data_IF_299477409342
#
_entry.id   IF_299477409342
#
_cell.length_a   1.000
_cell.length_b   1.000
_cell.length_c   1.000
_cell.angle_alpha   90.00
_cell.angle_beta   90.00
_cell.angle_gamma   90.00
#
_symmetry.space_group_name_H-M   'P 1'
#
loop_
_entity.id
_entity.type
_entity.pdbx_description
1 polymer ?
#
# COMPACT_ATOMS: atom_id res chain seq x y z
N UNK A 1 14.39 -17.65 10.30
CA UNK A 1 13.66 -17.21 9.21
C UNK A 1 14.00 -17.57 7.85
N UNK A 2 12.92 -17.83 7.52
CA UNK A 2 13.15 -18.59 6.16
C UNK A 2 12.85 -17.30 5.33
N UNK A 3 13.38 -17.47 3.95
CA UNK A 3 13.44 -16.86 3.17
C UNK A 3 11.97 -16.48 2.02
N UNK A 4 11.30 -15.78 1.89
CA UNK A 4 10.00 -15.67 1.82
C UNK A 4 10.06 -15.35 -0.11
N UNK A 5 9.75 -15.73 -0.93
CA UNK A 5 9.00 -15.09 -2.37
C UNK A 5 7.88 -14.55 -2.31
N UNK A 6 7.79 -12.89 -3.11
CA UNK A 6 6.95 -12.46 -3.73
C UNK A 6 5.88 -13.41 -4.09
N UNK A 7 4.84 -12.90 -4.34
CA UNK A 7 3.72 -14.17 -4.73
C UNK A 7 4.44 -13.50 -6.25
N UNK A 8 3.87 -14.40 -7.06
CA UNK A 8 3.71 -14.69 -8.52
C UNK A 8 3.20 -13.42 -9.52
N UNK A 9 4.01 -12.54 -10.24
CA UNK A 9 3.37 -11.78 -11.03
C UNK A 9 2.97 -11.97 -12.60
N UNK A 10 2.09 -11.14 -13.12
CA UNK A 10 2.31 -11.70 -14.44
C UNK A 10 2.67 -9.82 -15.01
N UNK A 11 3.17 -9.57 -16.24
CA UNK A 11 4.18 -8.96 -16.24
C UNK A 11 3.97 -8.24 -18.32
N UNK A 12 3.63 -7.29 -18.19
CA UNK A 12 3.14 -6.88 -19.08
C UNK A 12 3.24 -5.26 -19.70
N UNK A 13 3.21 -4.91 -20.99
CA UNK A 13 3.91 -3.32 -21.57
C UNK A 13 2.55 -2.50 -21.17
N UNK A 14 2.86 -1.95 -20.24
CA UNK A 14 1.76 -0.32 -19.97
C UNK A 14 1.50 0.39 -22.07
N UNK A 15 0.27 -0.14 -22.44
CA UNK A 15 -0.13 0.46 -23.85
C UNK A 15 -0.56 1.75 -23.70
N UNK A 16 -0.92 2.20 -22.32
CA UNK A 16 -1.15 3.64 -22.07
C UNK A 16 -0.19 4.55 -22.00
N UNK A 17 1.46 4.37 -21.33
CA UNK A 17 2.57 5.00 -21.29
C UNK A 17 3.05 4.85 -22.55
N UNK A 18 3.06 3.77 -22.42
CA UNK A 18 4.29 3.00 -23.21
C UNK A 18 5.72 3.47 -22.69
N UNK A 19 5.61 3.22 -21.52
CA UNK A 19 7.19 3.62 -20.79
C UNK A 19 7.09 3.26 -19.17
N UNK A 20 6.06 1.90 -19.17
CA UNK A 20 6.00 1.54 -17.77
C UNK A 20 5.66 -0.24 -17.95
N UNK A 21 6.51 -1.01 -17.29
CA UNK A 21 5.66 -2.16 -17.26
C UNK A 21 5.14 -2.56 -15.72
N UNK A 22 3.43 -3.22 -16.46
CA UNK A 22 2.58 -3.30 -15.40
C UNK A 22 3.17 -4.81 -15.12
N UNK A 23 3.46 -4.62 -13.29
CA UNK A 23 3.24 -5.94 -12.61
C UNK A 23 2.20 -5.97 -12.00
N UNK A 24 1.52 -7.02 -11.83
CA UNK A 24 0.10 -7.01 -10.67
C UNK A 24 0.06 -8.90 -10.59
N UNK A 25 -0.08 -8.92 -9.35
CA UNK A 25 -0.56 -10.65 -8.74
C UNK A 25 -1.34 -11.17 -9.58
N UNK A 26 -0.50 -12.14 -9.61
CA UNK A 26 -1.63 -13.63 -11.01
C UNK A 26 -2.80 -13.72 -10.27
N UNK A 27 -4.23 -14.13 -10.88
CA UNK A 27 -5.55 -13.97 -10.67
C UNK A 27 -5.61 -15.06 -9.47
N UNK A 28 -4.70 -16.10 -9.49
CA UNK A 28 -5.16 -17.57 -8.46
C UNK A 28 -4.94 -17.06 -7.33
N UNK A 29 -4.26 -15.96 -7.09
CA UNK A 29 -4.27 -15.45 -5.72
C UNK A 29 -5.40 -14.96 -4.41
N UNK A 30 -6.38 -14.85 -5.98
CA UNK A 30 -8.15 -14.57 -5.40
C UNK A 30 -8.97 -15.34 -4.85
N UNK A 31 -8.17 -16.69 -5.40
CA UNK A 31 -8.92 -17.67 -4.97
C UNK A 31 -8.85 -18.26 -3.28
N UNK A 32 -7.64 -17.18 -2.54
CA UNK A 32 -7.24 -17.13 -0.81
C UNK A 32 -8.40 -15.79 -0.38
N UNK A 33 -9.14 -15.13 -1.19
CA UNK A 33 -10.26 -14.60 -0.52
C UNK A 33 -10.91 -14.91 -0.07
N UNK A 34 -11.10 -14.65 1.42
CA UNK A 34 -12.53 -15.25 2.27
C UNK A 34 -13.52 -14.24 2.50
N UNK A 35 -13.98 -13.40 3.89
CA UNK A 35 -14.75 -12.17 3.73
C UNK A 35 -14.04 -11.40 2.98
N UNK A 36 -15.15 -10.27 2.77
CA UNK A 36 -14.74 -9.31 2.17
C UNK A 36 -15.87 -7.21 3.11
N UNK A 37 -14.63 -6.82 3.44
CA UNK A 37 -15.23 -5.21 3.71
C UNK A 37 -15.36 -4.33 2.91
N UNK A 38 -16.31 -3.87 2.62
CA UNK A 38 -16.63 -2.84 1.30
C UNK A 38 -17.09 -1.64 2.02
N UNK A 39 -16.44 -0.55 1.95
CA UNK A 39 -16.55 0.86 2.23
C UNK A 39 -16.59 1.79 0.64
N UNK A 40 -17.26 3.22 0.68
CA UNK A 40 -17.32 3.81 0.00
C UNK A 40 -17.53 4.98 0.10
N UNK A 41 -17.11 6.02 -0.23
CA UNK A 41 -17.44 7.56 0.00
C UNK A 41 -17.14 8.11 1.53
N UNK A 42 -15.28 7.91 1.90
CA UNK A 42 -14.95 8.07 3.08
C UNK A 42 -14.59 9.06 3.13
N UNK A 43 -14.66 10.05 3.71
CA UNK A 43 -13.96 11.43 3.34
C UNK A 43 -12.85 11.41 4.75
N UNK A 44 -11.70 11.38 4.33
CA UNK A 44 -10.28 11.55 5.24
C UNK A 44 -10.05 13.13 5.94
N UNK A 45 -10.23 13.29 6.21
CA UNK A 45 -9.82 15.49 6.94
C UNK A 45 -8.35 14.98 7.26
N UNK A 46 -7.82 16.62 6.60
CA UNK A 46 -6.75 16.73 7.09
C UNK A 46 -5.86 16.30 8.26
N UNK A 47 -5.06 15.81 8.81
CA UNK A 47 -4.46 15.45 9.69
C UNK A 47 -5.25 13.92 10.22
N UNK A 48 -5.94 13.44 9.51
CA UNK A 48 -6.85 12.67 10.57
C UNK A 48 -6.54 10.95 10.17
N UNK A 49 -7.14 10.15 10.81
CA UNK A 49 -7.16 8.89 10.60
C UNK A 49 -8.50 7.81 10.73
N UNK A 50 -8.76 7.22 9.79
CA UNK A 50 -10.01 6.64 10.10
C UNK A 50 -9.75 5.04 9.87
N UNK A 51 -10.28 4.02 10.67
CA UNK A 51 -10.49 2.61 11.81
C UNK A 51 -10.81 2.02 10.58
N UNK A 52 -10.26 1.22 9.98
CA UNK A 52 -11.28 -0.51 9.25
C UNK A 52 -11.80 -1.10 10.14
N UNK A 53 -12.89 -1.45 9.61
CA UNK A 53 -13.17 -2.55 10.94
C UNK A 53 -12.85 -3.82 10.38
N UNK A 54 -12.06 -5.00 10.64
CA UNK A 54 -11.41 -6.26 10.52
C UNK A 54 -11.92 -7.11 11.44
N UNK A 55 -11.84 -8.45 11.00
CA UNK A 55 -11.42 -9.24 11.96
C UNK A 55 -10.26 -9.89 12.65
N UNK A 56 -9.57 -9.88 11.51
CA UNK A 56 -8.00 -9.71 11.33
C UNK A 56 -7.35 -8.97 10.19
N UNK A 57 -6.07 -8.46 11.01
CA UNK A 57 -5.43 -7.83 9.79
C UNK A 57 -4.09 -7.92 9.80
N UNK A 58 -3.49 -9.25 9.89
CA UNK A 58 -1.85 -9.68 9.41
C UNK A 58 -2.27 -10.19 8.24
N UNK A 59 -3.23 -10.49 7.81
CA UNK A 59 -3.31 -11.63 5.97
C UNK A 59 -4.80 -11.71 5.55
N UNK A 60 -4.06 -9.91 4.46
CA UNK A 60 -5.48 -8.95 3.56
C UNK A 60 -4.77 -8.92 2.38
N UNK A 61 -6.28 -8.97 1.39
CA UNK A 61 -5.57 -8.73 0.03
C UNK A 61 -6.55 -7.06 0.04
N UNK A 62 -5.93 -5.58 -0.08
CA UNK A 62 -6.89 -4.30 0.00
C UNK A 62 -6.44 -3.81 -0.87
N UNK A 63 -7.66 -3.58 -1.89
CA UNK A 63 -8.00 -2.69 -2.83
C UNK A 63 -8.28 -0.83 -2.44
N UNK A 64 -8.23 -0.03 -3.08
CA UNK A 64 -8.19 1.09 -2.51
C UNK A 64 -8.51 2.24 -3.79
N UNK A 65 -9.22 2.98 -3.96
CA UNK A 65 -8.65 4.30 -4.97
C UNK A 65 -9.46 5.46 -4.10
N UNK A 66 -8.47 6.55 -4.48
CA UNK A 66 -8.89 8.18 -3.78
C UNK A 66 -8.89 8.90 -5.24
N UNK A 67 -9.55 9.79 -4.41
CA UNK A 67 -9.60 11.11 -5.11
C UNK A 67 -9.12 12.43 -3.69
N UNK A 68 -8.48 13.30 -4.97
CA UNK A 68 -8.18 14.55 -4.15
C UNK A 68 -9.45 15.75 -5.19
N UNK A 69 -9.83 16.76 -4.19
CA UNK A 69 -10.47 17.75 -4.63
C UNK A 69 -9.68 18.57 -5.75
N UNK A 70 -10.18 18.99 -6.88
CA UNK A 70 -9.86 19.72 -8.11
C UNK A 70 -8.93 21.19 -7.82
N UNK A 71 -10.02 21.70 -6.29
CA UNK A 71 -9.68 22.88 -6.23
C UNK A 71 -8.75 23.28 -5.53
N UNK A 72 -8.55 21.92 -4.71
CA UNK A 72 -6.97 21.74 -3.83
C UNK A 72 -5.89 21.36 -4.77
N UNK A 73 -5.86 20.93 -5.57
CA UNK A 73 -4.73 20.69 -7.15
C UNK A 73 -4.88 21.80 -7.57
N UNK A 74 -5.86 22.56 -7.40
CA UNK A 74 -5.09 23.79 -8.45
C UNK A 74 -5.21 24.76 -7.48
N UNK A 75 -4.90 25.14 -6.28
CA UNK A 75 -4.28 25.79 -5.06
C UNK A 75 -2.88 25.50 -5.03
N UNK A 76 -2.62 24.48 -5.26
CA UNK A 76 -0.68 23.76 -5.04
C UNK A 76 -0.16 25.13 -6.10
N UNK A 77 0.36 26.40 -5.36
CA UNK A 77 0.64 27.04 -6.08
C UNK A 77 2.85 27.20 -6.25
N UNK A 78 2.92 26.71 -5.03
CA UNK A 78 4.76 26.48 -4.60
C UNK A 78 4.93 24.69 -5.41
N UNK A 79 5.67 24.85 -6.08
CA UNK A 79 6.56 23.78 -6.67
C UNK A 79 7.44 23.10 -5.51
N UNK A 80 7.09 21.60 -5.55
CA UNK A 80 7.89 20.95 -4.57
C UNK A 80 8.86 19.98 -5.40
N UNK A 81 9.87 20.20 -5.51
CA UNK A 81 10.62 19.81 -6.70
C UNK A 81 11.86 18.72 -6.20
N UNK A 82 11.58 18.65 -4.76
CA UNK A 82 12.51 17.92 -3.94
C UNK A 82 11.99 16.63 -2.95
N UNK A 83 10.51 16.16 -3.43
CA UNK A 83 9.83 15.05 -2.91
C UNK A 83 10.15 13.81 -3.33
N UNK A 84 11.08 13.13 -2.48
CA UNK A 84 11.09 11.71 -2.26
C UNK A 84 10.89 11.02 -1.33
N UNK A 85 10.25 9.30 -1.56
CA UNK A 85 10.32 8.76 -0.51
C UNK A 85 11.17 8.46 0.43
N UNK A 86 12.50 8.66 0.41
CA UNK A 86 13.18 7.98 1.00
C UNK A 86 14.36 9.04 1.94
N UNK A 87 14.00 10.69 1.27
CA UNK A 87 14.12 11.71 2.37
C UNK A 87 13.23 12.28 2.63
N UNK A 88 12.40 12.43 2.26
CA UNK A 88 11.43 13.52 2.62
C UNK A 88 10.48 13.07 3.99
N UNK A 89 10.90 12.59 4.68
CA UNK A 89 10.56 12.46 6.01
C UNK A 89 9.40 11.38 6.15
N UNK A 90 8.81 10.46 5.48
CA UNK A 90 8.18 9.48 5.65
C UNK A 90 6.76 10.27 5.60
N UNK A 91 6.24 9.08 6.53
CA UNK A 91 4.44 9.43 6.79
C UNK A 91 4.04 10.39 7.72
N UNK A 92 4.98 10.83 8.38
CA UNK A 92 5.05 11.69 9.34
C UNK A 92 5.45 13.39 8.53
N UNK A 93 5.60 13.46 7.84
CA UNK A 93 6.17 14.42 7.43
C UNK A 93 4.71 15.32 6.37
N UNK A 94 4.26 15.95 6.96
CA UNK A 94 2.88 16.32 6.43
C UNK A 94 3.42 17.25 4.94
N UNK A 95 2.80 17.41 3.89
CA UNK A 95 2.99 18.15 2.87
C UNK A 95 1.74 18.83 2.09
N UNK A 96 1.31 19.22 1.12
CA UNK A 96 0.54 20.26 0.90
C UNK A 96 -1.01 19.04 0.50
N UNK A 97 -0.62 18.27 -0.20
CA UNK A 97 -1.70 17.04 -0.96
C UNK A 97 -0.70 15.84 -0.65
N UNK A 98 -1.04 15.56 0.65
CA UNK A 98 -0.08 13.93 1.10
C UNK A 98 0.84 14.18 2.27
N UNK A 99 1.02 12.78 2.86
CA UNK A 99 0.96 11.75 2.17
C UNK A 99 -0.63 11.55 2.89
N UNK A 100 -1.09 10.53 1.94
CA UNK A 100 -2.86 10.11 2.61
C UNK A 100 -2.49 8.44 1.75
N UNK A 101 -3.51 7.77 2.29
CA UNK A 101 -3.37 6.24 1.47
C UNK A 101 -3.75 5.30 2.95
N UNK A 102 -2.90 4.14 2.90
CA UNK A 102 -3.25 3.36 4.03
C UNK A 102 -2.27 2.98 4.93
N UNK A 103 -2.55 2.67 6.24
CA UNK A 103 -1.63 2.08 7.31
C UNK A 103 -2.11 0.72 7.27
N UNK A 104 -1.28 -0.15 6.93
CA UNK A 104 -1.39 -1.77 7.43
C UNK A 104 -0.68 -2.29 8.74
N UNK A 105 -0.63 -2.86 9.81
CA UNK A 105 0.17 -3.71 10.46
C UNK A 105 0.45 -2.61 11.53
N UNK A 106 -0.64 -2.11 11.94
CA UNK A 106 -0.63 -0.90 13.40
C UNK A 106 -1.28 -1.19 14.43
N UNK A 107 -0.47 -0.93 15.23
CA UNK A 107 -0.84 -1.17 16.83
C UNK A 107 -1.96 -0.32 16.82
N UNK A 108 -3.17 -1.43 17.67
CA UNK A 108 -4.27 -0.35 18.20
C UNK A 108 -4.25 0.84 18.74
N UNK A 109 -3.27 1.19 19.41
CA UNK A 109 -3.06 2.95 20.03
C UNK A 109 -2.96 3.77 19.21
N UNK A 110 -2.81 3.33 17.74
CA UNK A 110 -2.39 4.29 16.68
C UNK A 110 -0.73 5.28 16.82
N UNK A 111 -0.05 4.92 18.11
CA UNK A 111 1.16 5.42 18.44
C UNK A 111 2.37 4.53 18.18
N UNK A 112 1.72 3.01 18.28
CA UNK A 112 2.78 1.93 18.40
C UNK A 112 3.04 1.67 16.75
N UNK A 113 3.61 0.52 16.53
CA UNK A 113 4.03 0.43 15.27
C UNK A 113 3.14 0.31 14.15
N UNK A 114 3.54 0.72 12.90
CA UNK A 114 2.86 0.58 11.86
C UNK A 114 4.06 0.97 10.50
N UNK A 115 3.21 0.33 9.47
CA UNK A 115 3.49 0.74 7.91
C UNK A 115 2.79 1.38 7.17
N UNK A 116 3.03 2.51 6.64
CA UNK A 116 2.30 3.35 5.75
C UNK A 116 2.84 2.80 4.45
N UNK A 117 1.41 3.07 3.71
CA UNK A 117 1.25 2.96 2.15
C UNK A 117 0.77 3.80 1.34
N UNK A 118 1.22 4.68 0.60
CA UNK A 118 0.68 6.32 0.07
C UNK A 118 0.95 6.76 -0.66
N UNK A 119 0.42 8.09 -0.99
CA UNK A 119 0.38 9.09 -2.03
C UNK A 119 0.66 9.84 -1.47
N UNK A 120 1.65 10.78 -2.41
CA UNK A 120 1.89 12.37 -2.43
C UNK A 120 1.88 12.61 -3.33
N UNK A 121 1.27 14.23 -3.44
CA UNK A 121 0.82 14.67 -4.87
C UNK A 121 1.96 16.06 -4.45
N UNK A 122 3.05 16.38 -5.65
CA UNK A 122 3.58 17.76 -5.50
C UNK A 122 3.05 18.58 -6.86
N UNK A 123 3.52 19.54 -7.03
CA UNK A 123 3.91 20.47 -8.39
C UNK A 123 5.33 20.60 -8.82
N UNK A 124 5.80 19.90 -10.09
CA UNK A 124 7.07 20.38 -10.42
C UNK A 124 7.27 21.91 -11.21
N UNK A 125 8.56 22.10 -11.23
CA UNK A 125 9.01 23.81 -12.31
C UNK A 125 7.97 23.78 -13.29
N UNK A 126 7.67 22.27 -14.29
CA UNK A 126 7.02 22.99 -15.28
C UNK A 126 5.21 23.24 -14.97
N UNK A 127 5.04 23.03 -13.72
CA UNK A 127 3.83 23.26 -12.93
C UNK A 127 3.19 21.68 -13.23
N UNK A 128 3.80 20.93 -14.12
CA UNK A 128 2.85 19.75 -13.86
C UNK A 128 2.66 18.71 -12.48
N UNK A 129 1.53 18.08 -11.81
CA UNK A 129 1.53 17.11 -11.04
C UNK A 129 2.69 16.41 -10.98
N UNK A 130 3.16 15.78 -9.96
CA UNK A 130 3.92 14.84 -9.70
C UNK A 130 3.87 14.02 -8.48
N UNK A 131 3.19 12.18 -8.82
CA UNK A 131 3.00 11.81 -7.96
C UNK A 131 3.54 10.85 -7.46
N UNK A 132 4.12 10.51 -5.95
CA UNK A 132 4.67 9.72 -5.57
C UNK A 132 4.09 9.40 -4.92
N UNK A 133 5.08 7.40 -4.61
CA UNK A 133 3.76 6.59 -4.21
C UNK A 133 4.77 5.68 -3.24
N UNK A 134 4.85 5.43 -2.19
CA UNK A 134 5.83 5.14 -0.91
C UNK A 134 5.64 4.34 -0.19
N UNK A 135 6.10 3.20 0.37
CA UNK A 135 5.86 2.53 1.61
C UNK A 135 6.75 2.97 3.02
N UNK A 136 6.31 3.16 3.84
CA UNK A 136 7.08 3.80 5.05
C UNK A 136 7.59 3.07 5.87
N UNK A 137 8.50 2.31 5.87
CA UNK A 137 8.85 1.37 7.25
C UNK A 137 9.21 1.96 8.41
N UNK A 138 10.03 3.12 8.86
CA UNK A 138 10.31 3.93 9.73
C UNK A 138 10.10 3.55 10.64
N UNK A 139 8.38 2.99 11.00
CA UNK A 139 7.64 3.27 12.30
C UNK A 139 7.27 1.26 12.74
N UNK A 140 7.58 0.48 11.25
CA UNK A 140 6.97 -0.88 11.27
C UNK A 140 7.29 -1.77 12.05
N UNK A 141 8.47 -1.24 13.16
CA UNK A 141 9.10 -2.05 14.62
C UNK A 141 9.82 -1.21 15.58
N UNK A 142 9.63 -1.81 16.79
CA UNK A 142 9.88 -1.54 17.89
C UNK A 142 11.52 -2.21 17.53
N UNK A 143 12.04 -3.12 17.19
CA UNK A 143 13.12 -3.63 17.52
C UNK A 143 14.19 -2.44 16.66
N UNK A 144 15.50 -2.70 17.21
CA UNK A 144 16.49 -1.91 16.97
C UNK A 144 17.37 -2.41 15.48
N UNK A 145 17.53 -3.63 15.66
CA UNK A 145 17.99 -4.77 14.89
C UNK A 145 17.71 -4.92 13.30
N UNK A 146 16.33 -4.80 13.16
CA UNK A 146 15.42 -4.52 11.83
C UNK A 146 16.05 -3.20 11.06
N UNK A 147 16.46 -3.24 9.30
CA UNK A 147 16.53 -2.04 8.62
C UNK A 147 14.94 -1.80 8.24
N UNK A 148 15.08 -0.36 8.57
CA UNK A 148 13.83 0.47 8.37
C UNK A 148 14.10 1.68 7.46
N UNK A 149 13.22 1.72 5.92
CA UNK A 149 13.39 2.26 5.24
C UNK A 149 12.02 3.24 4.44
N UNK A 150 12.10 4.35 4.16
CA UNK A 150 11.10 4.76 3.17
C UNK A 150 11.28 4.35 1.72
N UNK A 151 10.42 3.55 1.08
CA UNK A 151 10.57 2.83 -0.58
C UNK A 151 9.70 3.82 -1.30
N UNK A 152 10.01 3.66 -2.45
CA UNK A 152 8.89 3.70 -3.18
C UNK A 152 9.65 4.96 -4.55
N UNK A 153 8.54 5.33 -5.72
CA UNK A 153 9.06 5.89 -6.77
C UNK A 153 8.00 6.85 -7.09
N UNK A 154 8.32 7.95 -8.16
CA UNK A 154 6.86 8.73 -9.09
C UNK A 154 6.54 7.33 -9.77
N UNK A 155 5.31 7.65 -9.94
CA UNK A 155 3.93 7.21 -10.68
C UNK A 155 3.24 7.66 -11.24
N UNK A 156 3.35 7.59 -13.04
CA UNK A 156 2.30 8.45 -13.74
C UNK A 156 0.95 8.09 -13.65
N UNK A 157 0.19 9.17 -13.44
CA UNK A 157 -1.36 8.59 -12.98
C UNK A 157 -1.67 9.55 -14.48
N UNK A 158 -2.67 9.28 -15.15
CA UNK A 158 -3.50 9.70 -16.22
C UNK A 158 -4.46 10.44 -16.21
N UNK A 159 -4.86 11.44 -16.48
CA UNK A 159 -6.05 12.34 -16.67
C UNK A 159 -7.42 11.30 -16.67
N UNK A 160 -7.63 11.99 -16.00
CA UNK A 160 -9.50 11.35 -15.18
C UNK A 160 -9.13 9.97 -14.52
N UNK A 161 -7.96 9.40 -14.03
CA UNK A 161 -7.33 8.30 -13.11
C UNK A 161 -7.76 8.30 -11.64
N UNK A 162 -8.34 7.79 -10.90
CA UNK A 162 -8.43 7.77 -9.58
C UNK A 162 -7.36 7.20 -8.81
N UNK A 163 -6.52 7.85 -8.17
CA UNK A 163 -5.52 7.09 -7.43
C UNK A 163 -5.68 5.87 -6.76
N UNK A 164 -4.87 4.73 -7.02
CA UNK A 164 -5.82 3.58 -7.02
C UNK A 164 -4.51 2.68 -6.53
N UNK A 165 -4.63 1.63 -5.20
CA UNK A 165 -3.80 0.76 -4.70
C UNK A 165 -4.01 -0.84 -4.72
N UNK A 166 -3.23 -1.56 -4.82
CA UNK A 166 -4.16 -3.00 -4.21
C UNK A 166 -2.67 -3.38 -2.96
N UNK A 167 -2.88 -3.67 -2.25
CA UNK A 167 -1.96 -4.26 -1.22
C UNK A 167 -2.15 -5.69 -0.66
N UNK A 168 -1.42 -6.53 -0.65
CA UNK A 168 -1.34 -7.77 -0.45
C UNK A 168 -0.08 -7.61 1.49
N UNK A 169 -1.03 -7.89 2.31
CA UNK A 169 -0.11 -8.28 3.57
C UNK A 169 0.14 -9.41 3.98
N UNK A 170 0.69 -10.18 4.50
CA UNK A 170 1.10 -11.35 4.75
C UNK A 170 2.02 -11.64 6.06
N UNK A 171 1.92 -10.85 7.02
CA UNK A 171 2.49 -10.99 8.39
C UNK A 171 3.67 -10.70 8.24
N UNK A 172 4.97 -10.82 7.38
CA UNK A 172 6.15 -10.10 7.34
C UNK A 172 6.36 -9.34 6.36
N UNK A 173 5.40 -9.64 5.63
CA UNK A 173 5.62 -9.16 4.09
C UNK A 173 4.43 -8.01 3.43
N UNK A 174 4.83 -6.60 2.89
CA UNK A 174 3.92 -6.12 2.42
C UNK A 174 3.98 -5.43 1.11
N UNK A 175 3.42 -6.20 -0.57
CA UNK A 175 3.25 -5.49 -1.31
C UNK A 175 2.35 -5.22 -2.27
N UNK A 176 2.64 -3.25 -2.40
CA UNK A 176 1.76 -2.77 -3.07
C UNK A 176 1.91 -2.27 -4.29
N UNK A 177 1.16 -2.41 -4.63
CA UNK A 177 0.89 -1.84 -6.62
C UNK A 177 -0.02 -1.11 -6.96
N UNK A 178 0.38 0.29 -6.87
CA UNK A 178 -0.35 1.13 -7.03
C UNK A 178 -0.26 1.92 -8.71
N UNK A 179 -1.10 2.58 -8.83
CA UNK A 179 -1.90 2.67 -10.17
C UNK A 179 -2.35 1.24 -11.87
N UNK A 180 -2.73 0.42 -11.35
CA UNK A 180 -2.64 -0.90 -11.45
C UNK A 180 -1.02 -1.53 -12.01
N UNK A 181 -0.19 -1.56 -11.18
CA UNK A 181 0.83 -1.92 -11.06
C UNK A 181 2.14 -1.30 -12.15
N UNK A 182 1.86 -0.05 -12.46
CA UNK A 182 2.67 1.00 -12.61
C UNK A 182 3.84 1.38 -12.03
N UNK A 183 3.62 1.28 -10.52
CA UNK A 183 4.73 0.76 -9.73
C UNK A 183 4.11 0.21 -8.55
N UNK A 184 5.14 -0.88 -8.06
CA UNK A 184 5.32 -2.25 -7.35
C UNK A 184 6.20 -1.94 -6.30
N UNK A 185 5.77 -2.01 -5.08
CA UNK A 185 6.57 -1.72 -4.04
C UNK A 185 6.64 -3.04 -2.99
N UNK A 186 7.77 -3.63 -2.37
CA UNK A 186 7.35 -4.60 -1.70
C UNK A 186 8.43 -4.58 -0.33
N UNK A 187 8.12 -4.77 0.97
CA UNK A 187 8.96 -4.64 2.25
C UNK A 187 8.61 -5.85 2.75
N UNK A 188 10.13 -6.10 3.82
CA UNK A 188 9.68 -6.93 4.41
C UNK A 188 9.58 -6.11 6.17
N UNK A 189 8.82 -6.29 7.38
CA UNK A 189 8.36 -5.79 8.52
C UNK A 189 8.13 -6.44 9.36
N UNK A 190 8.58 -6.24 10.48
CA UNK A 190 9.15 -7.10 11.72
C UNK A 190 7.84 -6.64 13.24
N UNK A 191 6.70 -6.30 13.01
CA UNK A 191 6.02 -5.88 14.02
C UNK A 191 6.16 -6.63 15.28
N UNK A 192 6.54 -5.65 16.77
CA UNK A 192 6.83 -6.93 17.84
C UNK A 192 5.08 -6.53 18.35
N UNK A 193 4.85 -5.17 18.27
CA UNK A 193 3.32 -5.19 19.01
C UNK A 193 2.06 -5.46 17.97
N UNK A 194 2.20 -4.91 16.60
CA UNK A 194 1.38 -5.20 15.46
C UNK A 194 1.16 -6.19 15.08
N UNK A 195 0.82 -7.37 15.51
CA UNK A 195 0.53 -8.77 15.24
C UNK A 195 -0.75 -9.38 15.59
N UNK A 196 -1.19 -10.61 15.07
CA UNK A 196 -2.28 -11.17 15.39
C UNK A 196 -2.96 -9.87 15.54
N UNK A 197 -4.29 -10.65 16.34
CA UNK A 197 -5.74 -9.73 16.68
C UNK A 197 -5.11 -7.99 17.05
N UNK A 198 -4.54 -8.06 17.26
CA UNK A 198 -3.45 -7.08 18.02
C UNK A 198 -3.22 -5.75 16.36
N UNK A 199 -3.08 -5.82 15.28
CA UNK A 199 -2.82 -5.59 14.19
C UNK A 199 -4.02 -4.82 13.91
N UNK A 200 -4.20 -3.58 13.18
CA UNK A 200 -5.52 -3.07 12.24
C UNK A 200 -4.66 -2.45 11.32
N UNK A 201 -5.99 -1.67 10.45
CA UNK A 201 -5.72 -0.75 9.44
C UNK A 201 -6.30 -0.11 9.55
N UNK A 202 -5.88 1.12 8.93
CA UNK A 202 -6.28 2.17 8.57
C UNK A 202 -6.33 3.06 7.92
N UNK A 203 -7.14 3.87 6.83
CA UNK A 203 -7.14 4.90 5.91
C UNK A 203 -6.49 6.31 6.87
N UNK A 204 -5.78 6.77 5.97
CA UNK A 204 -5.63 7.98 6.55
C UNK A 204 -4.82 9.45 5.89
N UNK A 205 -4.94 10.38 6.01
CA UNK A 205 -4.75 11.82 5.52
C UNK A 205 -3.73 12.57 6.21
N UNK A 206 -2.08 12.90 5.97
CA UNK A 206 -1.72 13.37 6.98
C UNK A 206 -1.41 14.58 6.02
N UNK A 207 -1.92 15.52 5.56
CA UNK A 207 -2.23 16.28 4.28
C UNK A 207 -2.40 17.92 5.12
N UNK A 208 -1.79 18.87 4.75
CA UNK A 208 -2.59 20.09 5.31
C UNK A 208 -3.58 21.25 5.06
N UNK A 209 -3.37 20.77 3.39
CA UNK A 209 -4.44 21.78 2.71
C UNK A 209 -5.83 21.09 1.95
N UNK A 210 -6.16 19.86 2.25
CA UNK A 210 -7.53 19.11 1.62
C UNK A 210 -7.50 18.07 2.15
N UNK A 211 -9.02 17.26 2.60
CA UNK A 211 -9.50 15.87 3.06
C UNK A 211 -9.34 14.95 1.65
N UNK A 212 -8.99 14.07 1.52
CA UNK A 212 -8.90 13.29 0.81
C UNK A 212 -9.84 11.79 0.58
N UNK A 213 -10.84 11.90 -0.57
CA UNK A 213 -11.99 10.95 -0.45
C UNK A 213 -11.40 9.92 -0.88
N UNK A 214 -11.53 8.64 0.10
CA UNK A 214 -11.48 6.97 -0.59
C UNK A 214 -13.27 6.36 -1.01
N UNK A 215 -12.96 6.73 -2.42
CA UNK A 215 -13.81 6.88 -3.09
C UNK A 215 -14.58 4.98 -3.02
N UNK A 216 -13.46 4.07 -3.26
CA UNK A 216 -13.55 2.62 -2.69
C UNK A 216 -12.09 1.83 -2.19
N UNK A 217 -13.15 1.27 -0.86
CA UNK A 217 -12.17 0.07 -0.05
C UNK A 217 -12.23 -0.71 0.02
N UNK A 218 -11.93 -2.10 -0.66
CA UNK A 218 -12.52 -3.41 -0.24
C UNK A 218 -10.89 -4.13 -0.17
N UNK A 219 -11.40 -4.97 1.40
CA UNK A 219 -10.62 -5.70 1.93
C UNK A 219 -10.70 -6.93 1.79
N UNK A 220 -10.41 -7.66 1.92
CA UNK A 220 -10.25 -9.48 2.06
C UNK A 220 -9.49 -10.02 2.74
N UNK A 221 -10.00 -10.88 3.72
CA UNK A 221 -9.40 -11.30 4.40
C UNK A 221 -8.67 -13.09 3.48
N UNK A 222 -7.42 -12.97 3.89
CA UNK A 222 -7.13 -13.90 3.16
C UNK A 222 -6.94 -15.43 3.56
N UNK A 223 -7.14 -16.52 2.65
CA UNK A 223 -6.24 -17.61 3.23
C UNK A 223 -5.06 -18.09 3.72
N UNK A 224 -4.62 -18.89 4.37
CA UNK A 224 -3.25 -19.37 4.54
C UNK A 224 -3.46 -20.60 2.75
N UNK A 225 -1.94 -20.46 2.18
CA UNK A 225 -2.15 -21.15 0.88
C UNK A 225 -1.24 -22.75 1.56
N UNK A 226 -1.87 -23.50 0.83
CA UNK A 226 -1.82 -25.04 1.38
C UNK A 226 -0.40 -25.50 0.85
N UNK A 227 0.10 -26.15 1.41
CA UNK A 227 2.16 -26.16 1.15
C UNK A 227 2.12 -27.91 2.11
N UNK A 228 1.63 -28.54 1.15
CA UNK A 228 1.50 -29.96 0.82
C UNK A 228 3.14 -30.28 -0.30
N UNK A 229 3.74 -30.64 0.94
CA UNK A 229 4.62 -31.86 -0.26
C UNK A 229 4.47 -32.95 -0.30
N UNK A 230 4.16 -33.01 -1.94
CA UNK A 230 3.67 -34.31 -2.36
C UNK A 230 5.55 -35.13 -2.86
N UNK A 231 4.85 -36.54 -1.63
CA UNK A 231 5.65 -37.07 -1.41
C UNK A 231 5.36 -38.32 -2.26
N UNK A 232 6.34 -38.30 -3.78
CA UNK A 232 5.56 -39.29 -4.48
C UNK A 232 6.18 -41.42 -3.91
N UNK A 233 5.69 -41.41 -3.18
CA UNK A 233 5.59 -42.85 -2.94
C UNK A 233 4.67 -43.69 -3.94
N UNK A 234 4.63 -43.37 -4.57
CA UNK A 234 2.97 -44.06 -5.55
C UNK A 234 3.37 -44.25 -6.67
N UNK A 235 4.88 -43.90 -7.05
CA UNK A 235 5.03 -44.03 -8.48
C UNK A 235 6.30 -45.16 -8.78
N UNK A 236 6.95 -46.14 -7.35
CA UNK A 236 7.68 -46.72 -7.01
C UNK A 236 7.46 -48.74 -7.31
N UNK A 237 6.64 -48.85 -8.30
CA UNK A 237 6.17 -50.53 -7.77
C UNK A 237 5.59 -50.38 -9.98
N UNK A 238 6.80 -50.81 -10.22
CA UNK A 238 7.22 -51.41 -11.55
C UNK A 238 7.71 -52.58 -11.13
N UNK A 239 6.58 -53.80 -11.08
CA UNK A 239 6.93 -55.36 -11.32
C UNK A 239 6.64 -55.50 -12.84
#
# INVERSE_FOLDING_TARGET
>A
MGLNQSVPRTVALDEKTRTNLLLWPVEEIETLRLNATELSDITIETGSVFHVPLRQADQLDIEASFRLDASAITALNEADIGYNCSSSGGAASRGALGPFGLIVLASSDRCGEQTAVYFYVSRGLDGALQTSFCQDESRSSRARDVTKRVVGSTVPVLDGEALSIRVLVDHSIVQSFAMGGRCTVTSRVYPMEAIYEAAGVYLFNNATNSSVMAERLVVHEMDSAPNEIITDDKYLHFE
#
